data_IF_849387023065
#
_entry.id   IF_849387023065
#
_cell.length_a   1.000
_cell.length_b   1.000
_cell.length_c   1.000
_cell.angle_alpha   90.00
_cell.angle_beta   90.00
_cell.angle_gamma   90.00
#
_symmetry.space_group_name_H-M   'P 1'
#
loop_
_entity.id
_entity.type
_entity.pdbx_description
1 polymer ?
#
# COMPACT_ATOMS: atom_id res chain seq x y z
N UNK A 1 53.27 -9.29 -12.15
CA UNK A 1 52.04 -9.94 -13.10
C UNK A 1 51.68 -9.69 -11.91
N UNK A 2 50.75 -8.39 -11.57
CA UNK A 2 49.70 -8.45 -10.90
C UNK A 2 48.46 -8.84 -11.63
N UNK A 3 47.66 -9.57 -10.87
CA UNK A 3 46.31 -10.03 -10.96
C UNK A 3 45.23 -9.14 -10.02
N UNK A 4 44.95 -8.13 -10.68
CA UNK A 4 43.85 -7.44 -10.88
C UNK A 4 42.42 -8.36 -10.71
N UNK A 5 41.92 -9.14 -9.12
CA UNK A 5 41.06 -9.52 -9.34
C UNK A 5 39.76 -7.99 -9.64
N UNK A 6 39.24 -8.53 -10.21
CA UNK A 6 37.86 -7.58 -10.48
C UNK A 6 36.86 -7.92 -9.21
N UNK A 7 36.94 -7.87 -8.36
CA UNK A 7 35.99 -8.04 -7.16
C UNK A 7 34.42 -7.25 -8.40
N UNK A 8 33.21 -8.17 -8.42
CA UNK A 8 32.10 -7.59 -9.32
C UNK A 8 31.70 -6.78 -7.93
N UNK A 9 31.15 -5.75 -8.25
CA UNK A 9 30.83 -4.25 -7.59
C UNK A 9 28.96 -4.99 -7.61
N UNK A 10 28.99 -5.98 -6.30
CA UNK A 10 27.66 -6.29 -6.03
C UNK A 10 26.99 -4.54 -5.88
N UNK A 11 26.43 -3.99 -6.99
CA UNK A 11 25.46 -3.17 -5.94
C UNK A 11 24.15 -3.62 -5.28
N UNK A 12 24.18 -2.69 -3.74
CA UNK A 12 23.46 -3.43 -3.09
C UNK A 12 22.16 -3.47 -3.29
N UNK A 13 21.16 -3.87 -2.26
CA UNK A 13 19.84 -4.33 -2.99
C UNK A 13 19.38 -3.18 -2.51
N UNK A 14 19.79 -2.59 -1.87
CA UNK A 14 19.17 -1.06 -1.67
C UNK A 14 19.31 -0.07 -2.75
N UNK A 15 20.31 -0.21 -3.50
CA UNK A 15 20.25 0.64 -4.56
C UNK A 15 19.59 0.12 -5.52
N UNK A 16 19.81 -0.96 -5.88
CA UNK A 16 18.90 -1.24 -6.88
C UNK A 16 17.31 -1.06 -6.89
N UNK A 17 17.23 -1.04 -5.58
CA UNK A 17 15.74 -0.65 -4.81
C UNK A 17 15.36 0.85 -5.32
N UNK A 18 16.21 1.48 -5.02
CA UNK A 18 15.94 2.91 -5.12
C UNK A 18 16.09 2.99 -6.60
N UNK A 19 16.93 2.59 -7.10
CA UNK A 19 17.38 2.98 -8.72
C UNK A 19 16.38 2.42 -9.78
N UNK A 20 15.35 1.37 -9.55
CA UNK A 20 14.20 0.48 -10.08
C UNK A 20 12.99 1.43 -9.66
N UNK A 21 12.71 2.12 -8.28
CA UNK A 21 11.59 2.56 -8.05
C UNK A 21 11.47 4.32 -8.50
N UNK A 22 12.91 4.76 -8.90
CA UNK A 22 12.64 6.27 -9.25
C UNK A 22 12.78 6.22 -11.10
N UNK A 23 13.49 5.50 -11.71
CA UNK A 23 13.98 5.70 -13.34
C UNK A 23 12.44 4.64 -13.90
N UNK A 24 12.03 5.77 -14.79
CA UNK A 24 10.83 5.40 -15.77
C UNK A 24 10.67 4.15 -16.65
N UNK A 25 10.20 3.55 -16.73
CA UNK A 25 10.22 1.89 -17.39
C UNK A 25 10.74 2.44 -18.81
N UNK A 26 11.75 2.36 -19.14
CA UNK A 26 12.68 2.37 -20.70
C UNK A 26 11.17 1.53 -21.82
N UNK A 27 10.29 2.05 -22.29
CA UNK A 27 10.04 1.56 -23.62
C UNK A 27 10.43 1.20 -24.22
N UNK A 28 11.45 -0.35 -24.88
CA UNK A 28 11.67 -0.74 -25.56
C UNK A 28 10.38 -0.40 -26.53
N UNK A 29 10.25 0.60 -27.67
CA UNK A 29 9.80 0.67 -28.80
C UNK A 29 10.46 0.16 -29.83
N UNK A 30 10.22 -1.09 -29.52
CA UNK A 30 10.86 -1.55 -31.32
C UNK A 30 9.73 -1.13 -32.50
N UNK A 31 10.54 -0.11 -33.13
CA UNK A 31 9.27 0.58 -33.57
C UNK A 31 10.04 -0.35 -35.19
N UNK A 32 9.30 -1.42 -35.21
CA UNK A 32 9.33 -2.04 -36.68
C UNK A 32 8.20 -1.26 -37.34
N UNK A 33 8.48 -0.21 -38.32
CA UNK A 33 7.60 0.20 -39.46
C UNK A 33 7.21 -1.41 -40.59
N UNK A 34 6.30 -1.18 -40.51
CA UNK A 34 5.73 -1.66 -41.77
C UNK A 34 5.49 -0.96 -43.08
N UNK A 35 6.42 -0.71 -43.82
CA UNK A 35 6.47 -0.44 -45.42
C UNK A 35 5.13 -0.85 -45.87
N UNK A 36 3.79 -0.95 -45.55
CA UNK A 36 2.78 -1.99 -46.32
C UNK A 36 1.44 -1.02 -47.00
N UNK A 37 1.96 -0.53 -48.29
CA UNK A 37 1.50 0.07 -49.11
C UNK A 37 0.14 -1.00 -49.74
N UNK A 38 -1.39 -0.97 -49.02
CA UNK A 38 -2.26 -1.67 -49.90
C UNK A 38 -3.82 -0.80 -49.53
N UNK A 39 -4.13 -0.36 -50.59
CA UNK A 39 -5.16 -0.24 -51.22
C UNK A 39 -6.41 -1.40 -51.02
N UNK A 40 -6.95 -0.76 -49.99
CA UNK A 40 -8.62 -2.14 -50.31
C UNK A 40 -9.45 -1.79 -49.57
N UNK A 41 -10.57 -1.94 -50.79
CA UNK A 41 -11.89 -1.66 -50.41
C UNK A 41 -12.53 -1.97 -49.07
N UNK A 42 -13.40 -0.44 -48.95
CA UNK A 42 -14.04 -0.60 -47.97
C UNK A 42 -15.23 -1.87 -48.00
N UNK A 43 -15.64 -2.78 -46.78
CA UNK A 43 -16.82 -3.56 -47.05
C UNK A 43 -17.59 -3.42 -45.57
N UNK A 44 -18.92 -3.05 -45.37
CA UNK A 44 -19.68 -2.52 -44.86
C UNK A 44 -19.88 -3.72 -43.30
N UNK A 45 -19.38 -4.46 -43.55
CA UNK A 45 -19.47 -5.37 -42.48
C UNK A 45 -18.86 -5.70 -41.08
N UNK A 46 -18.29 -4.57 -40.49
CA UNK A 46 -17.80 -4.50 -39.00
C UNK A 46 -18.53 -3.73 -38.23
N UNK A 47 -19.05 -3.25 -38.47
CA UNK A 47 -19.72 -2.53 -37.53
C UNK A 47 -20.70 -2.90 -36.58
N UNK A 48 -21.18 -4.45 -36.63
CA UNK A 48 -22.25 -4.74 -35.38
C UNK A 48 -21.18 -4.94 -34.39
N UNK A 49 -20.45 -5.46 -34.44
CA UNK A 49 -19.19 -6.06 -33.68
C UNK A 49 -18.57 -5.35 -32.78
N UNK A 50 -18.03 -4.35 -33.46
CA UNK A 50 -17.61 -2.65 -32.72
C UNK A 50 -18.31 -2.10 -31.78
N UNK A 51 -19.71 -2.29 -32.09
CA UNK A 51 -21.03 -1.43 -31.27
C UNK A 51 -20.96 -2.85 -29.87
N UNK A 52 -21.15 -3.55 -29.93
CA UNK A 52 -21.66 -4.43 -28.80
C UNK A 52 -20.22 -4.78 -28.26
N UNK A 53 -19.03 -4.76 -28.60
CA UNK A 53 -17.70 -4.36 -27.90
C UNK A 53 -17.75 -3.33 -26.64
N UNK A 54 -18.07 -2.14 -27.41
CA UNK A 54 -18.12 -1.11 -27.05
C UNK A 54 -19.14 -1.17 -25.93
N UNK A 55 -20.60 -1.47 -26.18
CA UNK A 55 -21.81 -1.31 -25.12
C UNK A 55 -21.20 -2.58 -24.22
N UNK A 56 -20.71 -3.62 -24.53
CA UNK A 56 -20.38 -4.79 -23.42
C UNK A 56 -19.18 -3.96 -22.05
N UNK A 57 -17.97 -3.54 -22.94
CA UNK A 57 -17.08 -2.35 -21.79
C UNK A 57 -18.08 -1.72 -20.90
N UNK A 58 -18.89 -0.67 -22.00
CA UNK A 58 -19.43 0.38 -21.05
C UNK A 58 -20.14 -0.32 -19.91
N UNK A 59 -20.85 -1.22 -20.17
CA UNK A 59 -21.43 -1.95 -19.49
C UNK A 59 -20.61 -2.42 -18.41
N UNK A 60 -19.92 -3.61 -18.44
CA UNK A 60 -18.43 -3.78 -17.31
C UNK A 60 -18.36 -2.85 -16.49
N UNK A 61 -17.73 -1.25 -17.20
CA UNK A 61 -17.72 -0.02 -16.64
C UNK A 61 -18.82 0.36 -15.66
N UNK A 62 -19.68 0.43 -16.30
CA UNK A 62 -20.77 1.02 -14.99
C UNK A 62 -21.03 0.43 -14.20
N UNK A 63 -21.27 -0.83 -14.45
CA UNK A 63 -21.67 -2.18 -13.50
C UNK A 63 -20.52 -1.94 -12.30
N UNK A 64 -18.52 -1.67 -12.47
CA UNK A 64 -18.14 -1.99 -11.63
C UNK A 64 -18.05 -0.42 -11.06
N UNK A 65 -18.05 0.69 -11.29
CA UNK A 65 -18.23 1.43 -10.77
C UNK A 65 -19.44 2.02 -9.38
N UNK A 66 -20.35 1.70 -9.99
CA UNK A 66 -21.91 1.30 -9.57
C UNK A 66 -21.48 0.46 -8.42
N UNK A 67 -20.88 -0.79 -8.56
CA UNK A 67 -21.06 -1.69 -7.29
C UNK A 67 -19.68 -1.26 -6.13
N UNK A 68 -18.50 -0.40 -7.01
CA UNK A 68 -17.55 0.14 -5.76
C UNK A 68 -17.84 1.09 -5.50
N UNK A 69 -19.09 1.94 -6.02
CA UNK A 69 -19.88 3.02 -5.56
C UNK A 69 -20.94 2.74 -4.20
N UNK A 70 -21.31 1.52 -4.45
CA UNK A 70 -22.59 1.76 -3.58
C UNK A 70 -21.51 0.58 -2.11
N UNK A 71 -20.18 -0.21 -2.58
CA UNK A 71 -19.61 -0.60 -1.21
C UNK A 71 -18.85 0.21 -0.41
N UNK A 72 -18.42 1.19 -1.40
CA UNK A 72 -17.63 2.55 -0.81
C UNK A 72 -18.91 3.40 0.12
N UNK A 73 -20.15 3.60 -0.23
CA UNK A 73 -21.34 4.20 0.42
C UNK A 73 -21.67 3.17 1.78
N UNK A 74 -22.18 2.16 1.38
CA UNK A 74 -22.57 1.31 2.50
C UNK A 74 -21.50 1.08 3.68
N UNK A 75 -19.91 1.16 3.46
CA UNK A 75 -19.05 0.94 4.31
C UNK A 75 -18.75 2.07 4.96
N UNK A 76 -18.99 3.15 4.55
CA UNK A 76 -19.39 4.30 5.27
C UNK A 76 -20.26 4.78 5.70
N UNK A 77 -21.44 4.27 5.61
CA UNK A 77 -22.49 4.50 6.32
C UNK A 77 -22.61 3.45 7.62
N UNK A 78 -22.35 2.37 7.60
CA UNK A 78 -22.32 1.48 8.82
C UNK A 78 -20.81 2.02 9.24
N UNK A 79 -20.16 3.03 9.10
CA UNK A 79 -19.13 3.10 9.78
C UNK A 79 -19.77 4.55 10.70
N UNK A 80 -20.59 5.34 10.17
CA UNK A 80 -21.19 6.37 10.29
C UNK A 80 -22.08 6.17 11.29
N UNK A 81 -23.29 5.11 10.83
CA UNK A 81 -24.27 4.49 12.22
C UNK A 81 -23.64 3.93 12.73
N UNK A 82 -22.71 3.37 13.22
CA UNK A 82 -21.82 2.83 14.64
C UNK A 82 -21.09 4.03 15.57
N UNK A 83 -21.00 4.92 14.61
CA UNK A 83 -20.81 6.36 15.50
C UNK A 83 -21.93 6.77 16.33
N UNK A 84 -22.79 6.87 15.87
CA UNK A 84 -24.27 7.23 16.78
C UNK A 84 -24.56 6.52 18.49
N UNK A 85 -23.79 5.73 18.59
CA UNK A 85 -24.05 4.52 19.70
C UNK A 85 -22.95 5.13 20.13
N UNK A 86 -22.28 5.51 20.94
CA UNK A 86 -21.20 6.02 22.06
C UNK A 86 -22.21 4.98 22.97
N UNK A 87 -21.75 3.76 22.81
CA UNK A 87 -21.10 2.90 24.50
C UNK A 87 -20.17 3.09 25.35
N UNK A 88 -20.78 3.73 26.72
CA UNK A 88 -20.44 4.37 27.49
C UNK A 88 -19.18 3.43 28.27
N UNK A 89 -19.50 1.78 27.84
CA UNK A 89 -18.22 1.09 28.91
C UNK A 89 -16.71 1.04 27.78
N UNK A 90 -16.76 1.84 26.50
CA UNK A 90 -15.62 1.22 25.62
C UNK A 90 -14.40 2.84 25.72
N UNK A 91 -14.83 4.06 26.67
CA UNK A 91 -14.30 5.65 27.20
C UNK A 91 -12.28 5.12 27.11
N UNK A 92 -12.03 3.63 27.35
CA UNK A 92 -10.70 3.68 27.51
C UNK A 92 -9.99 3.03 26.43
N UNK A 93 -10.36 2.97 25.24
CA UNK A 93 -9.52 3.04 24.05
C UNK A 93 -9.52 3.93 23.04
N UNK A 94 -9.19 4.70 22.46
CA UNK A 94 -9.11 5.26 21.40
C UNK A 94 -8.73 5.05 19.79
N UNK A 95 -8.31 3.29 20.14
CA UNK A 95 -7.69 2.81 18.99
C UNK A 95 -9.19 2.13 18.52
N UNK A 96 -10.00 2.35 17.12
CA UNK A 96 -11.07 1.89 16.80
C UNK A 96 -10.97 0.64 16.14
N UNK A 97 -11.32 -0.51 16.61
CA UNK A 97 -11.05 -1.73 16.15
C UNK A 97 -12.29 -1.63 14.97
N UNK A 98 -12.97 -2.80 14.30
CA UNK A 98 -14.08 -2.88 13.40
C UNK A 98 -15.30 -2.87 14.59
N UNK A 99 -15.95 -2.17 14.38
CA UNK A 99 -17.19 -2.16 15.40
C UNK A 99 -17.33 -1.20 16.50
N UNK A 100 -15.87 -0.27 17.00
CA UNK A 100 -15.94 0.19 17.83
C UNK A 100 -16.70 1.62 17.48
N UNK A 101 -17.29 2.80 18.36
CA UNK A 101 -17.60 3.78 18.59
C UNK A 101 -16.80 5.09 17.57
N UNK A 102 -17.49 6.22 17.66
CA UNK A 102 -16.26 7.31 17.19
C UNK A 102 -15.44 8.14 18.79
N UNK A 103 -14.72 7.43 19.01
CA UNK A 103 -13.76 8.04 19.65
C UNK A 103 -13.05 8.52 18.47
N UNK A 104 -11.60 9.77 18.94
CA UNK A 104 -10.83 10.53 18.21
C UNK A 104 -9.23 8.95 18.75
N UNK A 105 -9.15 7.79 17.78
CA UNK A 105 -7.96 7.14 17.74
C UNK A 105 -6.72 7.88 17.56
N UNK A 106 -5.96 7.10 18.50
CA UNK A 106 -4.48 7.28 17.71
C UNK A 106 -3.75 5.95 17.98
N UNK A 107 -2.78 5.59 16.96
CA UNK A 107 -1.71 4.40 17.28
C UNK A 107 -0.59 4.64 16.82
N UNK A 108 0.31 4.01 17.38
CA UNK A 108 1.72 4.21 17.18
C UNK A 108 2.35 2.46 17.23
N UNK A 109 2.50 2.15 15.87
CA UNK A 109 3.78 0.96 15.44
C UNK A 109 4.84 1.04 15.03
N UNK A 110 5.95 0.16 15.79
CA UNK A 110 7.05 0.14 15.45
C UNK A 110 7.42 -1.44 15.33
N UNK A 111 7.87 -1.53 14.18
CA UNK A 111 8.18 -2.94 13.76
C UNK A 111 9.89 -2.77 13.56
N UNK A 112 10.71 -3.68 13.93
CA UNK A 112 11.92 -4.44 13.64
C UNK A 112 11.66 -5.26 12.04
N UNK A 113 12.35 -5.14 11.30
CA UNK A 113 12.42 -5.35 9.88
C UNK A 113 13.80 -6.72 9.88
N UNK A 114 13.88 -8.23 9.83
CA UNK A 114 14.55 -8.86 9.33
C UNK A 114 14.73 -9.20 7.88
N UNK A 115 15.15 -8.36 6.95
CA UNK A 115 15.32 -8.98 5.10
C UNK A 115 16.03 -9.77 5.09
N UNK A 116 15.79 -10.19 4.06
CA UNK A 116 17.03 -11.17 3.52
C UNK A 116 18.56 -10.41 3.07
N UNK A 117 19.19 -10.84 2.66
CA UNK A 117 20.47 -10.36 2.31
C UNK A 117 21.01 -9.47 2.56
N UNK A 118 21.03 -9.61 4.49
CA UNK A 118 22.23 -8.58 5.35
C UNK A 118 21.04 -7.37 5.15
N UNK A 119 20.35 -7.21 4.77
CA UNK A 119 19.10 -5.49 4.52
C UNK A 119 18.40 -6.15 6.27
N UNK A 120 18.78 -4.92 6.85
CA UNK A 120 17.75 -5.19 8.37
C UNK A 120 16.83 -3.48 8.07
N UNK A 121 16.12 -3.38 9.12
CA UNK A 121 15.12 -2.03 9.16
C UNK A 121 13.99 -1.98 10.05
N UNK A 122 13.74 -0.53 10.65
CA UNK A 122 12.78 -0.63 11.58
C UNK A 122 11.81 0.55 10.46
N UNK A 123 10.34 0.46 10.79
CA UNK A 123 8.96 0.74 10.68
C UNK A 123 8.76 1.67 12.22
N UNK A 124 7.89 2.67 11.66
CA UNK A 124 7.26 3.66 12.86
C UNK A 124 5.98 3.83 11.74
N UNK A 125 5.26 3.68 12.53
CA UNK A 125 4.14 4.50 11.76
C UNK A 125 2.95 5.06 12.89
N UNK A 126 2.31 6.05 12.92
CA UNK A 126 1.68 6.53 13.59
C UNK A 126 0.69 7.21 12.78
N UNK A 127 -0.84 6.64 13.47
CA UNK A 127 -2.02 7.01 12.99
C UNK A 127 -3.08 7.77 14.07
N UNK A 128 -3.70 9.08 13.16
CA UNK A 128 -4.96 9.47 13.90
C UNK A 128 -5.92 9.33 13.22
N UNK A 129 -7.12 9.60 13.85
CA UNK A 129 -8.44 9.14 13.38
C UNK A 129 -9.51 9.88 13.93
N UNK A 130 -10.33 10.27 13.59
CA UNK A 130 -11.68 10.94 13.62
C UNK A 130 -12.80 10.36 12.93
N UNK A 131 -13.83 9.25 13.35
CA UNK A 131 -14.44 9.16 12.06
C UNK A 131 -14.68 8.04 11.19
N UNK A 132 -14.89 8.98 9.85
CA UNK A 132 -14.39 8.11 8.47
C UNK A 132 -13.31 8.73 7.97
N UNK A 133 -12.49 9.39 8.69
CA UNK A 133 -11.15 10.50 8.12
C UNK A 133 -10.22 9.84 9.35
N UNK A 134 -9.18 9.87 8.74
CA UNK A 134 -7.73 9.57 9.21
C UNK A 134 -6.43 10.01 8.77
N UNK A 135 -5.70 10.25 9.25
CA UNK A 135 -4.37 10.50 8.52
C UNK A 135 -3.08 9.63 9.46
N UNK A 136 -2.66 9.31 8.74
CA UNK A 136 -1.31 8.71 8.76
C UNK A 136 0.36 8.91 8.34
N UNK A 137 1.11 8.73 9.63
CA UNK A 137 2.74 8.97 8.95
C UNK A 137 3.37 7.64 9.10
N UNK A 138 3.71 7.59 8.04
CA UNK A 138 4.67 6.06 8.27
C UNK A 138 6.00 6.19 8.20
N UNK A 139 7.46 6.20 8.42
CA UNK A 139 8.97 5.88 8.76
C UNK A 139 9.26 4.80 7.94
N UNK A 140 9.96 4.36 7.06
CA UNK A 140 10.47 2.97 6.95
C UNK A 140 12.07 3.34 6.61
N UNK A 141 12.87 2.95 7.11
CA UNK A 141 14.35 2.60 7.35
C UNK A 141 14.98 1.60 6.91
N UNK A 142 15.36 0.84 5.42
CA UNK A 142 15.95 0.29 5.68
C UNK A 142 17.88 0.41 5.50
N UNK A 143 18.05 -0.33 5.97
CA UNK A 143 20.11 -0.63 6.07
C UNK A 143 20.56 -2.15 5.09
N UNK A 144 21.58 -1.43 4.90
CA UNK A 144 22.62 -2.60 4.21
C UNK A 144 23.58 -2.29 4.16
N UNK A 145 24.81 -2.95 5.27
CA UNK A 145 25.92 -2.19 5.53
C UNK A 145 26.41 -1.07 5.70
N UNK A 146 26.29 0.23 4.72
CA UNK A 146 26.78 1.65 4.68
C UNK A 146 26.23 2.09 3.75
N UNK A 147 24.91 1.32 3.74
CA UNK A 147 23.95 2.11 2.57
C UNK A 147 22.69 2.25 3.54
N UNK A 148 21.73 3.04 3.22
CA UNK A 148 20.53 3.44 3.80
C UNK A 148 19.01 3.99 2.93
N UNK A 149 18.15 3.39 2.65
CA UNK A 149 16.74 3.93 2.01
C UNK A 149 15.96 4.48 3.30
N UNK A 150 15.51 5.36 3.19
CA UNK A 150 14.34 6.07 3.60
C UNK A 150 13.21 6.18 3.24
N UNK A 151 12.18 6.05 3.49
CA UNK A 151 10.73 6.19 2.93
C UNK A 151 9.85 6.44 3.88
N UNK A 152 9.39 7.79 3.60
CA UNK A 152 8.04 8.71 3.97
C UNK A 152 7.04 8.42 3.79
N UNK A 153 5.99 8.15 4.15
CA UNK A 153 4.44 8.20 3.39
C UNK A 153 3.53 9.23 4.39
N UNK A 154 2.85 10.00 4.09
CA UNK A 154 2.00 10.86 5.09
C UNK A 154 0.30 10.52 4.31
N UNK A 155 -0.24 9.99 4.74
CA UNK A 155 -1.60 9.01 3.68
C UNK A 155 -3.17 9.78 4.41
N UNK A 156 -3.87 9.93 3.92
CA UNK A 156 -5.35 10.81 4.57
C UNK A 156 -5.91 9.38 3.86
N UNK A 157 -7.17 9.06 5.18
CA UNK A 157 -7.85 7.68 5.30
C UNK A 157 -8.83 8.00 4.77
N UNK A 158 -9.72 7.29 4.38
CA UNK A 158 -11.25 7.25 4.28
C UNK A 158 -11.49 5.46 4.92
N UNK A 159 -12.01 5.72 5.93
CA UNK A 159 -12.12 4.39 6.80
C UNK A 159 -14.03 3.61 6.68
N UNK A 160 -13.91 2.67 6.27
CA UNK A 160 -14.87 2.09 5.90
C UNK A 160 -14.98 1.01 7.01
N UNK A 161 -16.31 0.25 7.61
CA UNK A 161 -16.49 -1.08 8.34
C UNK A 161 -17.58 -1.99 7.88
N UNK A 162 -17.19 -3.13 7.50
CA UNK A 162 -18.66 -4.13 7.42
C UNK A 162 -18.51 -5.05 8.33
N UNK A 163 -19.69 -4.86 9.11
CA UNK A 163 -20.08 -5.89 10.07
C UNK A 163 -18.96 -5.51 11.24
N UNK A 164 -18.99 -6.30 12.32
CA UNK A 164 -17.86 -6.13 13.53
C UNK A 164 -16.67 -6.49 13.87
N UNK A 165 -15.96 -6.81 12.23
CA UNK A 165 -14.78 -7.61 12.35
C UNK A 165 -14.09 -7.45 10.95
N UNK A 166 -14.37 -6.38 9.86
CA UNK A 166 -13.83 -6.08 9.12
C UNK A 166 -13.47 -4.64 8.84
N UNK A 167 -12.51 -4.23 8.89
CA UNK A 167 -12.36 -2.97 7.90
C UNK A 167 -11.57 -2.72 7.08
N UNK A 168 -11.63 -1.75 6.00
CA UNK A 168 -11.45 -1.93 4.58
C UNK A 168 -10.99 0.13 4.96
N UNK A 169 -9.89 0.50 4.41
CA UNK A 169 -9.56 1.88 4.34
C UNK A 169 -9.51 2.35 3.21
N UNK A 170 -9.33 3.54 2.45
CA UNK A 170 -9.07 3.81 1.43
C UNK A 170 -8.10 5.23 1.39
N UNK A 171 -6.83 4.85 1.04
CA UNK A 171 -5.70 5.94 1.47
C UNK A 171 -5.17 6.83 0.54
N UNK A 172 -4.77 7.74 0.65
CA UNK A 172 -4.04 8.98 -0.47
C UNK A 172 -2.99 9.83 -0.21
N UNK A 173 -2.08 9.84 -0.47
CA UNK A 173 -1.81 10.87 -0.17
C UNK A 173 0.50 11.37 -0.67
N UNK A 174 0.91 11.49 -0.16
CA UNK A 174 2.88 11.38 -0.48
C UNK A 174 3.10 10.80 -0.05
N UNK A 175 4.56 10.78 -0.55
CA UNK A 175 5.13 9.71 -0.10
C UNK A 175 7.42 10.83 -0.77
N UNK A 176 7.94 10.27 0.22
CA UNK A 176 9.60 10.74 -0.39
C UNK A 176 10.19 9.56 0.19
N UNK A 177 11.11 8.96 -0.94
CA UNK A 177 12.08 8.04 -1.44
C UNK A 177 13.27 8.85 -0.89
N UNK A 178 14.09 8.62 0.41
CA UNK A 178 15.69 9.12 0.24
C UNK A 178 16.78 8.26 0.28
N UNK A 179 17.48 7.86 -0.67
CA UNK A 179 17.91 7.22 -0.53
C UNK A 179 20.09 7.68 -0.89
N UNK A 180 20.67 7.30 -2.10
CA UNK A 180 21.66 8.55 -2.44
C UNK A 180 20.91 10.58 -2.82
N UNK A 181 19.98 10.32 -3.18
CA UNK A 181 19.24 11.09 -3.67
C UNK A 181 17.85 11.01 -3.26
N UNK A 182 17.05 12.64 -3.16
CA UNK A 182 15.41 12.50 -2.59
C UNK A 182 14.63 12.37 -3.51
N UNK A 183 13.33 11.95 -3.35
CA UNK A 183 12.18 12.02 -4.96
C UNK A 183 11.36 12.02 -4.17
N UNK A 184 10.38 13.10 -3.98
CA UNK A 184 8.90 13.39 -3.52
C UNK A 184 8.36 12.49 -4.81
N UNK A 185 6.90 12.18 -4.17
CA UNK A 185 6.02 11.03 -5.13
C UNK A 185 4.61 10.96 -4.48
N UNK A 186 4.00 10.38 -5.29
CA UNK A 186 2.43 10.02 -4.27
C UNK A 186 2.43 8.44 -4.29
N UNK A 187 1.39 8.39 -3.07
CA UNK A 187 1.01 7.17 -2.73
C UNK A 187 0.01 6.66 -2.22
N UNK A 188 -0.72 5.68 -2.93
CA UNK A 188 -2.11 5.49 -2.22
C UNK A 188 -1.52 3.89 -1.73
N UNK A 189 -3.01 3.75 -0.79
CA UNK A 189 -2.76 2.26 -0.29
C UNK A 189 -4.09 1.68 0.28
N UNK A 190 -4.34 0.62 0.59
CA UNK A 190 -5.42 -0.24 0.61
C UNK A 190 -5.91 -1.08 2.25
N UNK A 191 -5.56 -0.57 3.43
CA UNK A 191 -5.13 -1.18 4.14
C UNK A 191 -6.31 -2.34 5.11
N UNK A 192 -6.74 -3.60 4.73
CA UNK A 192 -7.67 -4.78 5.16
C UNK A 192 -7.35 -4.87 6.55
N UNK A 193 -8.13 -4.87 7.39
CA UNK A 193 -8.35 -5.52 8.85
C UNK A 193 -9.05 -6.30 9.17
N UNK A 194 -9.12 -7.65 9.97
CA UNK A 194 -9.91 -8.70 9.80
C UNK A 194 -10.03 -8.78 11.51
N UNK A 195 -10.54 -9.03 12.05
CA UNK A 195 -10.67 -9.15 13.69
C UNK A 195 -11.18 -10.86 14.03
N UNK A 196 -10.13 -11.75 14.01
CA UNK A 196 -10.53 -12.96 14.30
C UNK A 196 -11.37 -13.50 15.78
N UNK A 197 -10.72 -12.33 16.83
CA UNK A 197 -11.34 -12.55 18.15
C UNK A 197 -11.25 -11.23 18.97
N UNK A 198 -11.30 -10.96 19.50
CA UNK A 198 -11.16 -9.59 20.79
C UNK A 198 -9.48 -8.85 21.10
N UNK A 199 -8.86 -9.68 20.92
CA UNK A 199 -7.29 -9.42 21.00
C UNK A 199 -6.49 -10.35 19.92
N UNK A 200 -7.07 -10.90 18.62
CA UNK A 200 -6.24 -11.12 17.54
C UNK A 200 -7.03 -10.66 16.17
N UNK A 201 -6.08 -9.91 15.97
CA UNK A 201 -6.55 -8.99 14.45
C UNK A 201 -5.52 -9.69 13.19
N UNK A 202 -5.92 -9.60 12.17
CA UNK A 202 -4.72 -9.93 11.10
C UNK A 202 -4.72 -8.73 10.31
N UNK A 203 -3.49 -7.83 9.58
CA UNK A 203 -3.65 -6.53 8.80
C UNK A 203 -2.60 -7.22 7.38
N UNK A 204 -3.63 -6.59 6.29
CA UNK A 204 -2.97 -6.66 5.13
C UNK A 204 -3.15 -4.90 4.57
N UNK A 205 -1.78 -4.22 4.10
CA UNK A 205 -1.86 -3.29 3.99
C UNK A 205 -0.88 -2.89 2.76
N UNK A 206 -1.22 -3.06 1.34
CA UNK A 206 -0.58 -2.91 0.04
C UNK A 206 -0.54 -1.07 0.15
N UNK A 207 0.50 -0.95 -0.43
CA UNK A 207 0.98 0.88 -0.72
C UNK A 207 1.52 0.36 -1.83
N UNK A 208 0.89 1.57 -2.79
CA UNK A 208 1.63 1.67 -4.20
C UNK A 208 1.95 3.43 -4.23
N UNK A 209 3.24 3.19 -4.68
CA UNK A 209 4.14 4.40 -4.66
C UNK A 209 4.35 5.00 -6.10
N UNK A 210 4.62 6.12 -6.18
CA UNK A 210 5.26 6.42 -7.87
C UNK A 210 6.12 8.04 -7.15
N UNK A 211 7.32 7.51 -8.21
CA UNK A 211 8.50 8.57 -7.42
C UNK A 211 9.20 9.14 -9.00
N UNK A 212 8.86 9.88 -9.15
CA UNK A 212 10.30 10.89 -10.16
C UNK A 212 10.09 9.87 -12.05
N UNK A 213 8.72 8.92 -11.63
CA UNK A 213 8.14 8.00 -12.81
C UNK A 213 8.83 6.76 -12.88
N UNK A 214 9.13 6.37 -11.87
CA UNK A 214 9.39 4.72 -11.44
C UNK A 214 8.07 4.48 -10.36
N UNK A 215 7.84 3.56 -9.96
CA UNK A 215 6.74 2.83 -9.20
C UNK A 215 7.48 1.76 -8.01
N UNK A 216 7.02 1.74 -7.51
CA UNK A 216 7.23 0.72 -6.27
C UNK A 216 6.08 0.63 -5.61
N UNK A 217 5.61 -1.18 -5.23
CA UNK A 217 4.46 -1.42 -4.75
C UNK A 217 4.65 -2.36 -3.14
N UNK A 218 4.47 -1.85 -1.99
CA UNK A 218 4.61 -2.26 -1.09
C UNK A 218 3.84 -3.31 -0.32
N UNK A 219 4.14 -4.24 0.17
CA UNK A 219 3.18 -5.85 0.48
C UNK A 219 3.48 -5.95 2.01
N UNK A 220 2.61 -5.83 3.15
CA UNK A 220 3.08 -5.81 4.56
C UNK A 220 1.32 -6.65 4.97
N UNK A 221 2.18 -7.99 5.80
CA UNK A 221 0.75 -9.32 6.16
C UNK A 221 1.30 -8.87 7.37
N UNK A 222 0.53 -9.02 8.19
CA UNK A 222 1.02 -8.79 10.08
C UNK A 222 -0.51 -9.48 10.39
N UNK A 223 -0.15 -10.45 11.71
CA UNK A 223 -0.75 -10.49 12.96
C UNK A 223 -0.74 -9.87 13.89
N UNK A 224 -1.33 -9.66 14.41
CA UNK A 224 -1.40 -8.36 15.48
C UNK A 224 -2.23 -9.15 16.78
N UNK A 225 -1.54 -9.13 18.16
CA UNK A 225 -2.12 -9.61 19.77
C UNK A 225 -2.42 -7.93 19.65
N UNK A 226 -3.19 -8.08 20.81
CA UNK A 226 -3.86 -6.59 21.25
C UNK A 226 -4.31 -7.07 22.77
N UNK A 227 -3.33 -6.35 24.08
CA UNK A 227 -4.33 -6.23 25.47
C UNK A 227 -4.55 -4.81 25.75
N UNK A 228 -5.55 -4.29 25.55
CA UNK A 228 -5.98 -2.81 26.34
C UNK A 228 -4.70 -1.90 24.79
N UNK A 229 -3.88 -1.23 25.57
CA UNK A 229 -3.41 0.10 24.84
C UNK A 229 -2.06 -0.80 24.12
N UNK A 230 -1.63 -1.15 24.53
CA UNK A 230 -0.63 -2.39 23.93
C UNK A 230 -0.81 -3.62 23.52
N UNK A 231 -0.05 -3.63 22.57
CA UNK A 231 -0.16 -5.09 21.48
C UNK A 231 1.68 -5.44 20.76
N UNK A 232 1.68 -6.25 20.07
CA UNK A 232 2.29 -6.83 19.55
C UNK A 232 2.46 -7.38 18.14
N UNK A 233 3.13 -6.95 17.14
CA UNK A 233 2.76 -7.63 15.94
C UNK A 233 3.77 -8.16 15.12
N UNK A 234 3.43 -9.09 14.62
CA UNK A 234 4.84 -10.35 13.57
C UNK A 234 3.90 -10.17 12.22
N UNK A 235 4.88 -10.54 11.25
CA UNK A 235 4.18 -10.75 9.89
C UNK A 235 5.91 -10.52 9.35
N UNK A 236 5.15 -10.68 7.59
CA UNK A 236 5.91 -10.52 6.32
C UNK A 236 5.99 -9.11 5.66
N UNK A 237 6.90 -8.46 5.01
CA UNK A 237 6.73 -7.25 4.19
C UNK A 237 7.56 -7.36 3.08
N UNK A 238 7.39 -7.01 1.88
CA UNK A 238 7.69 -7.25 0.55
C UNK A 238 8.04 -5.90 -0.34
N UNK A 239 9.11 -4.96 -0.33
CA UNK A 239 8.98 -4.02 -1.48
C UNK A 239 9.18 -4.33 -2.41
N UNK A 240 8.38 -4.33 -3.88
CA UNK A 240 8.60 -4.72 -5.08
C UNK A 240 8.80 -3.46 -6.27
N UNK A 241 9.96 -3.33 -6.99
CA UNK A 241 10.02 -2.98 -8.06
C UNK A 241 10.09 -3.44 -9.62
N UNK A 242 9.81 -3.21 -10.49
CA UNK A 242 10.05 -3.59 -11.85
C UNK A 242 11.05 -4.50 -11.97
N UNK A 243 12.36 -4.22 -11.06
CA UNK A 243 13.60 -5.24 -11.73
C UNK A 243 14.33 -5.55 -10.52
N UNK A 244 13.65 -4.99 -8.89
CA UNK A 244 14.29 -5.70 -7.92
C UNK A 244 13.47 -5.46 -6.87
N UNK A 245 13.32 -6.81 -5.52
CA UNK A 245 12.41 -6.99 -4.33
C UNK A 245 13.39 -7.05 -3.33
N UNK A 246 12.92 -6.65 -2.44
CA UNK A 246 13.40 -6.49 -1.10
C UNK A 246 12.42 -6.99 0.24
N UNK A 247 12.69 -8.38 0.75
CA UNK A 247 11.55 -9.08 1.77
C UNK A 247 11.70 -9.11 2.90
N UNK A 248 10.94 -9.53 3.76
CA UNK A 248 11.30 -10.36 5.31
C UNK A 248 10.40 -10.25 6.14
N UNK A 249 11.29 -10.70 7.60
CA UNK A 249 9.76 -10.83 8.81
C UNK A 249 10.44 -9.82 9.23
N UNK A 250 8.85 -9.00 9.98
CA UNK A 250 8.83 -8.05 11.14
C UNK A 250 8.06 -8.63 12.33
N UNK A 251 9.04 -7.76 13.63
CA UNK A 251 8.32 -8.20 14.89
C UNK A 251 8.47 -6.29 15.39
N UNK A 252 6.96 -6.64 16.31
CA UNK A 252 7.15 -5.33 16.81
C UNK A 252 5.94 -4.98 17.69
N UNK A 253 5.93 -3.66 18.47
CA UNK A 253 5.08 -2.84 19.21
C UNK A 253 4.06 -2.01 18.95
N UNK A 254 2.85 -2.63 19.33
CA UNK A 254 1.91 -1.26 18.84
C UNK A 254 1.30 -0.69 20.46
N UNK A 255 0.79 0.50 20.19
CA UNK A 255 -0.16 1.34 21.26
C UNK A 255 -0.81 1.90 20.45
N UNK A 256 -2.15 1.74 21.31
CA UNK A 256 -3.32 2.04 20.88
C UNK A 256 -4.08 2.94 21.93
N UNK A 257 -4.42 4.21 21.81
CA UNK A 257 -5.23 5.04 22.60
C UNK A 257 -6.18 5.85 22.05
#
# INVERSE_FOLDING_TARGET
MVLCAVIPSYAGVLRDLEESATKPKSSSSSSSKPKGNSKSSASDSDTIGGELAFSLVTWIVETTLYTVGKVIAYGGENSWKRYGVMEQEKKDSLYRLPGDGILPSFKLDTHYLLASNDVSGHQTRIELGYGLLGVSQTKNRLFERSDSLTMDYTLFHYRMSFGNRLSWDLAAGFGRLHGEDSYDGTVSAMPIRYRFSDKWYGEYFPVWSSYDGGAMTEHQLGLNWQKKHFGVSMGYKEWLTDNTNAEGFFVGVNMVY
#
